data_IF_773443829305
#
_entry.id   IF_773443829305
#
_cell.length_a   1.000
_cell.length_b   1.000
_cell.length_c   1.000
_cell.angle_alpha   90.00
_cell.angle_beta   90.00
_cell.angle_gamma   90.00
#
_symmetry.space_group_name_H-M   'P 1'
#
loop_
_entity.id
_entity.type
_entity.pdbx_description
1 polymer ?
#
# COMPACT_ATOMS: atom_id res chain seq x y z
N UNK A 1 -24.23 -0.14 -28.13
CA UNK A 1 -22.87 0.78 -27.25
C UNK A 1 -22.61 -0.48 -25.92
N UNK A 2 -22.25 -1.01 -25.77
CA UNK A 2 -22.18 -1.75 -24.51
C UNK A 2 -20.44 -3.00 -24.63
N UNK A 3 -19.85 -2.87 -25.36
CA UNK A 3 -18.34 -3.24 -25.36
C UNK A 3 -17.92 -3.43 -24.61
N UNK A 4 -17.44 -1.34 -24.83
CA UNK A 4 -16.27 -0.87 -24.39
C UNK A 4 -16.33 -1.13 -22.37
N UNK A 5 -17.43 -1.15 -22.28
CA UNK A 5 -17.25 -1.12 -20.50
C UNK A 5 -16.96 -2.57 -19.59
N UNK A 6 -16.91 -3.66 -20.51
CA UNK A 6 -16.05 -5.11 -20.40
C UNK A 6 -14.87 -5.14 -20.05
N UNK A 7 -14.30 -4.30 -21.00
CA UNK A 7 -12.79 -4.52 -21.02
C UNK A 7 -12.27 -3.41 -20.01
N UNK A 8 -12.86 -2.03 -19.39
CA UNK A 8 -12.20 -1.90 -18.20
C UNK A 8 -12.32 -2.84 -17.20
N UNK A 9 -13.44 -3.55 -16.45
CA UNK A 9 -13.28 -4.07 -15.25
C UNK A 9 -12.62 -5.98 -15.77
N UNK A 10 -12.34 -6.04 -16.99
CA UNK A 10 -11.10 -7.34 -16.84
C UNK A 10 -9.87 -6.61 -16.90
N UNK A 11 -9.56 -5.30 -17.24
CA UNK A 11 -8.47 -4.99 -17.37
C UNK A 11 -8.27 -4.56 -15.57
N UNK A 12 -8.81 -4.01 -14.99
CA UNK A 12 -8.63 -4.36 -13.38
C UNK A 12 -8.50 -5.40 -12.66
N UNK A 13 -9.33 -6.31 -13.53
CA UNK A 13 -9.13 -7.94 -12.99
C UNK A 13 -7.51 -8.45 -13.16
N UNK A 14 -7.08 -8.06 -14.37
CA UNK A 14 -5.52 -8.73 -14.99
C UNK A 14 -5.13 -7.83 -14.14
N UNK A 15 -4.81 -6.69 -14.48
CA UNK A 15 -4.03 -5.97 -12.89
C UNK A 15 -3.93 -6.27 -11.86
N UNK A 16 -4.55 -6.22 -11.50
CA UNK A 16 -4.92 -7.29 -9.59
C UNK A 16 -4.47 -8.50 -9.86
N UNK A 17 -4.49 -9.35 -10.93
CA UNK A 17 -3.85 -10.49 -10.69
C UNK A 17 -2.17 -10.30 -11.55
N UNK A 18 -2.05 -9.63 -12.21
CA UNK A 18 -0.44 -9.30 -12.68
C UNK A 18 0.29 -8.90 -11.18
N UNK A 19 -0.57 -7.70 -10.09
CA UNK A 19 -0.01 -7.21 -8.84
C UNK A 19 0.22 -8.53 -8.15
N UNK A 20 -0.91 -9.45 -7.90
CA UNK A 20 -0.74 -10.51 -6.90
C UNK A 20 0.85 -11.48 -7.48
N UNK A 21 0.61 -11.62 -8.77
CA UNK A 21 1.41 -12.83 -9.39
C UNK A 21 2.49 -12.20 -9.37
N UNK A 22 3.44 -10.83 -9.46
CA UNK A 22 4.39 -10.03 -9.38
C UNK A 22 4.46 -10.23 -7.53
N UNK A 23 3.77 -9.97 -6.33
CA UNK A 23 3.82 -10.02 -5.35
C UNK A 23 4.33 -11.52 -4.71
N UNK A 24 3.50 -12.77 -5.40
CA UNK A 24 3.71 -14.08 -5.31
C UNK A 24 5.22 -14.56 -5.34
N UNK A 25 5.92 -13.56 -6.89
CA UNK A 25 7.09 -13.79 -7.22
C UNK A 25 8.10 -12.94 -6.44
N UNK A 26 7.95 -12.01 -5.85
CA UNK A 26 8.38 -11.56 -5.02
C UNK A 26 9.05 -11.86 -3.94
N UNK A 27 7.78 -12.64 -3.33
CA UNK A 27 7.98 -13.55 -1.95
C UNK A 27 8.58 -14.39 -2.49
N UNK A 28 8.75 -15.36 -3.18
CA UNK A 28 9.81 -16.66 -3.38
C UNK A 28 10.92 -15.93 -4.10
N UNK A 29 11.41 -15.09 -4.29
CA UNK A 29 12.56 -14.11 -4.73
C UNK A 29 13.35 -13.26 -3.72
N UNK A 30 12.48 -12.84 -2.66
CA UNK A 30 12.96 -11.68 -2.06
C UNK A 30 12.88 -12.02 -0.41
N UNK A 31 13.62 -13.36 -0.25
CA UNK A 31 14.05 -13.80 1.53
C UNK A 31 15.40 -13.48 1.65
N UNK A 32 15.59 -11.97 0.97
CA UNK A 32 17.27 -11.59 1.53
C UNK A 32 17.42 -10.63 0.58
N UNK A 33 17.07 -9.54 1.01
CA UNK A 33 18.10 -7.75 0.99
C UNK A 33 16.83 -7.11 1.80
N UNK A 34 17.80 -5.79 2.88
CA UNK A 34 17.44 -4.84 3.16
C UNK A 34 16.43 -4.68 4.45
N UNK A 35 17.05 -4.72 5.50
CA UNK A 35 16.76 -4.32 6.73
C UNK A 35 16.65 -2.71 6.84
N UNK A 36 15.32 -2.34 7.35
CA UNK A 36 15.31 -1.25 7.97
C UNK A 36 13.91 -1.11 8.56
N UNK A 37 13.80 -2.08 9.04
CA UNK A 37 12.48 -3.08 9.67
C UNK A 37 12.11 -1.88 11.16
N UNK A 38 11.78 -1.06 11.56
CA UNK A 38 12.06 0.06 12.11
C UNK A 38 11.83 -1.11 13.42
N UNK A 39 12.47 -1.40 14.46
CA UNK A 39 12.91 -2.51 15.76
C UNK A 39 11.78 -2.11 16.86
N UNK A 40 10.95 -1.03 16.64
CA UNK A 40 10.05 -0.30 17.93
C UNK A 40 8.62 -0.31 17.55
N UNK A 41 8.10 -0.75 16.73
CA UNK A 41 6.83 -0.38 15.70
C UNK A 41 5.96 0.95 15.59
N UNK A 42 7.44 2.17 16.12
CA UNK A 42 6.92 3.27 15.90
C UNK A 42 7.26 3.64 14.37
N UNK A 43 6.36 4.13 13.60
CA UNK A 43 6.58 4.95 11.97
C UNK A 43 7.36 5.37 11.91
N UNK A 44 8.50 5.40 10.96
CA UNK A 44 9.72 6.47 10.63
C UNK A 44 8.72 7.69 10.40
N UNK A 45 9.24 8.74 10.46
CA UNK A 45 8.73 10.03 10.29
C UNK A 45 8.30 9.98 8.76
N UNK A 46 8.33 9.34 7.79
CA UNK A 46 7.84 9.69 6.75
C UNK A 46 6.40 8.87 6.52
N UNK A 47 6.43 7.52 7.21
CA UNK A 47 5.23 6.59 7.21
C UNK A 47 4.22 7.47 8.53
N UNK A 48 4.55 8.19 8.86
CA UNK A 48 4.21 8.84 10.51
C UNK A 48 3.24 10.16 9.03
N UNK A 49 4.22 11.02 8.36
CA UNK A 49 3.45 12.04 7.24
C UNK A 49 2.54 11.49 6.88
N UNK A 50 2.47 10.31 5.71
CA UNK A 50 1.65 9.22 5.21
C UNK A 50 0.29 9.36 6.26
N UNK A 51 0.87 8.69 6.90
CA UNK A 51 -0.54 8.38 8.36
C UNK A 51 -1.15 9.26 8.40
N UNK A 52 -0.49 10.61 8.98
CA UNK A 52 -0.99 12.13 9.33
C UNK A 52 -2.26 12.44 8.18
N UNK A 53 -1.57 12.14 6.88
CA UNK A 53 -2.25 13.05 5.65
C UNK A 53 -3.70 11.85 5.73
N UNK A 54 -3.52 10.53 6.03
CA UNK A 54 -5.06 10.04 6.24
C UNK A 54 -5.64 9.84 7.19
N UNK A 55 -5.16 10.69 7.98
CA UNK A 55 -6.08 10.90 9.43
C UNK A 55 -7.69 11.62 8.94
N UNK A 56 -8.55 10.93 9.49
CA UNK A 56 -9.96 11.57 9.18
C UNK A 56 -10.15 10.74 8.22
N UNK A 57 -9.81 9.72 7.30
CA UNK A 57 -10.23 8.99 6.56
C UNK A 57 -10.36 7.34 6.62
N UNK A 58 -10.56 7.39 8.31
CA UNK A 58 -11.02 5.78 8.61
C UNK A 58 -12.14 5.43 8.60
N UNK A 59 -11.92 3.78 8.35
CA UNK A 59 -12.90 3.57 7.10
C UNK A 59 -12.49 3.22 5.42
N UNK A 60 -11.79 4.19 5.23
CA UNK A 60 -11.90 4.54 3.82
C UNK A 60 -10.88 3.13 3.07
N UNK A 61 -11.42 2.69 2.39
CA UNK A 61 -10.26 1.14 1.03
C UNK A 61 -9.41 2.50 0.39
N UNK A 62 -7.99 1.73 0.45
CA UNK A 62 -7.07 2.37 -0.49
C UNK A 62 -6.74 1.23 -1.05
N UNK A 63 -6.26 1.22 -2.89
CA UNK A 63 -5.33 0.43 -3.40
C UNK A 63 -4.06 0.63 -3.02
N UNK A 64 -2.82 -0.61 -3.41
CA UNK A 64 -1.79 0.27 -3.19
C UNK A 64 -0.69 1.31 -4.29
N UNK A 65 -1.22 1.28 -5.38
CA UNK A 65 -1.01 2.48 -6.37
C UNK A 65 -2.22 3.62 -5.16
N UNK A 66 -2.79 3.84 -4.81
CA UNK A 66 -3.30 5.33 -3.97
C UNK A 66 -2.59 5.63 -2.98
N UNK A 67 -2.20 4.63 -2.26
CA UNK A 67 -0.93 4.70 -1.37
C UNK A 67 0.34 5.03 -1.74
N UNK A 68 0.51 4.76 -2.78
CA UNK A 68 2.02 5.00 -3.07
C UNK A 68 1.68 6.55 -4.11
N UNK A 69 0.81 6.92 -4.22
CA UNK A 69 0.61 8.30 -4.96
C UNK A 69 0.71 9.61 -3.60
N UNK A 70 -0.27 8.85 -2.65
CA UNK A 70 0.10 10.14 -1.60
C UNK A 70 1.96 9.57 -0.85
N UNK A 71 2.16 8.65 -1.06
CA UNK A 71 3.88 8.58 -0.46
C UNK A 71 4.32 9.41 -1.13
N UNK A 72 4.27 9.65 -2.33
CA UNK A 72 5.01 10.89 -3.39
C UNK A 72 4.65 12.32 -2.85
N UNK A 73 3.32 12.35 -3.03
CA UNK A 73 3.13 13.44 -2.41
C UNK A 73 3.46 14.77 -1.25
N UNK A 74 3.62 13.47 -0.17
CA UNK A 74 3.82 13.42 1.58
C UNK A 74 4.90 12.96 1.73
N UNK A 75 6.01 12.69 0.82
CA UNK A 75 7.59 12.34 1.31
C UNK A 75 8.71 13.00 0.40
N UNK A 76 9.38 12.74 0.26
CA UNK A 76 10.72 13.14 -0.58
C UNK A 76 11.21 11.49 -1.05
N UNK A 77 10.45 11.05 -0.90
CA UNK A 77 10.77 9.17 -1.65
C UNK A 77 10.39 9.34 -3.20
N UNK A 78 11.60 9.61 -3.93
CA UNK A 78 11.38 9.25 -5.67
C UNK A 78 11.58 8.05 -5.92
N UNK A 79 12.38 7.23 -5.61
CA UNK A 79 12.66 5.72 -5.79
C UNK A 79 11.96 4.81 -6.06
N UNK A 80 10.82 4.27 -7.37
CA UNK A 80 10.09 3.33 -7.33
C UNK A 80 9.92 2.19 -6.16
N UNK A 81 10.69 1.55 -6.33
CA UNK A 81 11.25 0.58 -5.67
C UNK A 81 11.64 0.52 -4.22
N UNK A 82 11.52 1.32 -3.45
CA UNK A 82 11.86 1.85 -2.34
C UNK A 82 10.19 2.31 -2.19
N UNK A 83 9.54 3.06 -2.83
CA UNK A 83 8.31 3.49 -2.55
C UNK A 83 7.23 2.11 -2.31
N UNK A 84 7.64 1.05 -3.33
CA UNK A 84 6.62 0.21 -3.11
C UNK A 84 6.88 -0.83 -2.25
N UNK A 85 8.30 -1.00 -1.71
CA UNK A 85 8.68 -1.57 -0.54
C UNK A 85 7.91 -0.70 0.67
N UNK A 86 7.98 0.38 0.94
CA UNK A 86 7.63 1.43 2.02
C UNK A 86 5.67 0.97 2.15
N UNK A 87 5.18 1.31 1.05
CA UNK A 87 3.93 0.76 0.82
C UNK A 87 3.84 -0.50 1.18
N UNK A 88 4.17 -1.25 0.88
CA UNK A 88 3.83 -2.70 1.33
C UNK A 88 4.12 -3.07 2.92
N UNK A 89 4.80 -2.45 3.06
CA UNK A 89 5.34 -2.53 4.53
C UNK A 89 4.11 -1.39 6.01
N UNK A 90 4.42 -0.53 5.11
CA UNK A 90 2.95 -0.04 5.65
C UNK A 90 1.62 -0.62 5.74
N UNK A 91 1.20 -1.15 4.56
CA UNK A 91 0.10 -2.25 4.92
C UNK A 91 -0.27 -2.93 5.06
N UNK A 92 1.18 -3.72 5.91
CA UNK A 92 1.10 -4.31 6.72
C UNK A 92 1.05 -4.30 8.57
N UNK A 93 0.90 -2.60 8.62
CA UNK A 93 1.04 -2.04 9.59
C UNK A 93 -0.72 -2.53 10.25
N UNK A 94 -0.85 -2.23 11.76
CA UNK A 94 -2.07 -1.96 12.10
C UNK A 94 -3.03 -1.37 11.95
N UNK A 95 -2.30 -0.29 11.16
CA UNK A 95 -3.32 1.05 10.98
C UNK A 95 -4.06 0.82 9.52
N UNK A 96 -4.00 -0.46 9.35
CA UNK A 96 -4.73 -0.93 7.56
C UNK A 96 -5.06 -2.44 8.36
N UNK A 97 -6.01 -2.63 7.79
CA UNK A 97 -6.42 -4.09 7.61
C UNK A 97 -7.26 -4.76 6.10
N UNK A 98 -6.49 -5.82 5.65
CA UNK A 98 -6.80 -6.48 4.65
C UNK A 98 -8.08 -6.52 4.00
N UNK A 99 -8.57 -6.27 3.05
CA UNK A 99 -10.31 -5.62 2.73
C UNK A 99 -10.15 -7.20 1.72
N UNK A 100 -9.41 -6.62 0.59
CA UNK A 100 -9.84 -7.70 -0.55
C UNK A 100 -8.87 -7.53 -2.24
N UNK A 101 -8.17 -8.28 -1.99
CA UNK A 101 -6.87 -8.45 -3.56
C UNK A 101 -6.04 -7.56 -2.60
N UNK A 102 -5.72 -6.34 -3.65
CA UNK A 102 -4.92 -5.57 -3.34
C UNK A 102 -5.58 -4.13 -2.64
N UNK A 103 -6.50 -4.81 -2.14
CA UNK A 103 -7.16 -3.79 -1.15
C UNK A 103 -6.99 -3.21 0.19
N UNK A 104 -6.78 -2.49 0.51
CA UNK A 104 -6.63 -1.98 2.37
C UNK A 104 -7.53 -1.23 2.63
N UNK A 105 -8.21 -1.47 4.14
CA UNK A 105 -9.02 -0.59 4.87
C UNK A 105 -7.96 0.10 5.91
N UNK A 106 -8.24 1.56 5.68
CA UNK A 106 -7.48 2.33 6.69
C UNK A 106 -8.75 2.40 8.16
N UNK A 107 -7.63 1.78 9.01
CA UNK A 107 -8.13 1.97 10.30
C UNK A 107 -7.82 2.68 11.46
N UNK A 108 -7.09 3.82 11.17
CA UNK A 108 -6.72 4.55 11.77
C UNK A 108 -5.07 3.87 12.44
N UNK A 109 -4.23 5.59 12.70
CA UNK A 109 -3.02 5.21 12.75
C UNK A 109 -2.76 4.73 14.55
N UNK A 110 -3.78 3.86 15.16
CA UNK A 110 -3.68 3.36 16.17
C UNK A 110 -2.85 4.84 17.67
N UNK A 111 -3.58 5.86 17.45
CA UNK A 111 -3.53 7.40 18.34
C UNK A 111 -4.51 7.52 19.35
N UNK A 112 -5.43 6.40 19.94
CA UNK A 112 -6.07 7.12 20.95
C UNK A 112 -6.19 6.23 22.38
N UNK A 113 -4.90 6.63 23.12
CA UNK A 113 -5.39 6.30 24.57
C UNK A 113 -4.19 5.37 24.62
#
# INVERSE_FOLDING_TARGET
MSEVLVDAEKLDQLIDRVEDLEDRVEELEGGSDGSEQSVDGRFDSRNASVLDSLAGREGQVFHVRSLTEIYREHTDIRRKDTLKRRVKDLVKSPAFKHDRGSRHRFVGSGGDE
#
